data_IF_025836586777
#
_entry.id   IF_025836586777
#
_cell.length_a   1.000
_cell.length_b   1.000
_cell.length_c   1.000
_cell.angle_alpha   90.00
_cell.angle_beta   90.00
_cell.angle_gamma   90.00
#
_symmetry.space_group_name_H-M   'P 1'
#
loop_
_entity.id
_entity.type
_entity.pdbx_description
1 polymer ?
#
# COMPACT_ATOMS: atom_id res chain seq x y z
N UNK A 1 -8.49 -13.37 3.59
CA UNK A 1 -8.38 -14.22 2.31
C UNK A 1 -6.76 -14.68 1.75
N UNK A 2 -5.97 -13.60 2.45
CA UNK A 2 -4.36 -14.19 2.41
C UNK A 2 -4.08 -14.21 0.94
N UNK A 3 -4.97 -14.39 -0.21
CA UNK A 3 -4.87 -14.50 -1.74
C UNK A 3 -4.04 -13.56 -2.29
N UNK A 4 -2.95 -13.18 -2.87
CA UNK A 4 -1.74 -12.48 -3.36
C UNK A 4 -3.07 -11.70 -4.81
N UNK A 5 -3.29 -10.77 -4.97
CA UNK A 5 -3.81 -10.18 -6.35
C UNK A 5 -3.06 -9.40 -7.11
N UNK A 6 -3.07 -9.40 -8.34
CA UNK A 6 -1.95 -8.47 -9.53
C UNK A 6 -2.86 -7.74 -9.40
N UNK A 7 -1.96 -6.50 -9.91
CA UNK A 7 -2.63 -5.24 -9.86
C UNK A 7 -2.14 -4.23 -11.18
N UNK A 8 -2.88 -3.72 -11.97
CA UNK A 8 -2.51 -2.96 -12.96
C UNK A 8 -2.72 -1.27 -12.48
N UNK A 9 -1.93 -0.28 -12.48
CA UNK A 9 -1.36 0.87 -12.27
C UNK A 9 -1.19 1.83 -13.03
N UNK A 10 -2.39 3.02 -13.01
CA UNK A 10 -2.27 3.48 -14.38
C UNK A 10 -2.44 5.01 -13.89
N UNK A 11 -2.61 6.42 -14.39
CA UNK A 11 -2.33 7.78 -14.13
C UNK A 11 -3.27 7.99 -13.19
N UNK A 12 -4.47 7.48 -12.79
CA UNK A 12 -5.34 8.01 -12.16
C UNK A 12 -5.31 7.43 -10.52
N UNK A 13 -5.92 8.18 -9.84
CA UNK A 13 -5.61 7.47 -8.28
C UNK A 13 -6.35 6.81 -7.68
N UNK A 14 -7.46 6.56 -8.43
CA UNK A 14 -8.14 5.45 -8.33
C UNK A 14 -7.62 3.56 -8.35
N UNK A 15 -6.41 3.36 -9.17
CA UNK A 15 -6.02 2.78 -9.15
C UNK A 15 -4.82 2.60 -8.79
N UNK A 16 -4.09 3.06 -7.51
CA UNK A 16 -3.16 3.17 -6.65
C UNK A 16 -3.71 3.13 -5.11
N UNK A 17 -4.94 2.49 -4.94
CA UNK A 17 -5.74 1.93 -3.79
C UNK A 17 -4.96 0.72 -2.88
N UNK A 18 -4.81 -0.02 -4.34
CA UNK A 18 -4.61 -1.45 -3.45
C UNK A 18 -3.13 -1.58 -3.75
N UNK A 19 -2.09 -0.86 -4.91
CA UNK A 19 -0.80 -1.17 -4.54
C UNK A 19 -0.03 -0.50 -3.26
N UNK A 20 -1.10 0.72 -2.30
CA UNK A 20 -0.70 1.38 -1.28
C UNK A 20 -0.37 -0.02 -0.12
N UNK A 21 -1.95 -1.05 -0.54
CA UNK A 21 -1.89 -2.27 0.19
C UNK A 21 -0.92 -3.20 -0.28
N UNK A 22 -0.61 -3.46 -1.62
CA UNK A 22 0.62 -4.30 -1.28
C UNK A 22 2.12 -3.75 -0.92
N UNK A 23 2.06 -3.10 -1.47
CA UNK A 23 3.26 -2.21 -0.56
C UNK A 23 3.90 -2.41 0.62
N UNK A 24 2.54 -2.12 1.15
CA UNK A 24 2.51 -2.02 2.86
C UNK A 24 3.07 -3.77 3.50
N UNK A 25 2.10 -4.41 2.34
CA UNK A 25 3.01 -5.76 2.40
C UNK A 25 3.82 -7.00 1.79
N UNK A 26 4.62 -5.55 1.46
CA UNK A 26 5.59 -6.51 0.63
C UNK A 26 5.50 -7.16 -0.16
N UNK A 27 4.29 -6.53 -1.49
CA UNK A 27 4.02 -7.17 -2.43
C UNK A 27 4.20 -6.73 -4.28
N UNK A 28 5.21 -5.53 -3.83
CA UNK A 28 5.60 -5.00 -5.35
C UNK A 28 5.22 -5.81 -6.69
N UNK A 29 5.84 -7.23 -6.53
CA UNK A 29 6.07 -7.91 -7.39
C UNK A 29 4.45 -8.43 -7.94
N UNK A 30 3.22 -7.98 -7.52
CA UNK A 30 2.06 -7.94 -8.21
C UNK A 30 1.47 -6.54 -8.50
N UNK A 31 2.31 -5.77 -8.55
CA UNK A 31 2.06 -4.67 -9.66
C UNK A 31 3.00 -4.61 -10.42
N UNK A 32 1.52 -4.41 -11.63
CA UNK A 32 1.99 -4.05 -12.92
C UNK A 32 1.87 -2.61 -13.61
N UNK A 33 2.90 -2.13 -14.35
CA UNK A 33 2.21 -0.88 -14.94
C UNK A 33 2.10 -0.34 -16.02
N UNK A 34 1.93 -1.66 -16.82
CA UNK A 34 1.18 -1.71 -18.20
C UNK A 34 0.61 -3.11 -18.05
N UNK A 35 -0.42 -3.09 -19.41
CA UNK A 35 -1.08 -4.09 -19.62
C UNK A 35 -0.22 -5.80 -19.68
N UNK A 36 1.00 -5.27 -20.61
CA UNK A 36 1.79 -6.04 -21.25
C UNK A 36 2.66 -6.91 -20.32
N UNK A 37 3.25 -5.73 -19.13
CA UNK A 37 3.81 -6.31 -18.00
C UNK A 37 2.39 -7.11 -17.24
N UNK A 38 1.10 -6.87 -16.99
CA UNK A 38 0.50 -7.79 -16.15
C UNK A 38 0.19 -8.65 -16.97
N UNK A 39 0.24 -9.16 -18.19
CA UNK A 39 0.07 -10.56 -18.60
C UNK A 39 1.41 -11.20 -18.61
N UNK A 40 2.56 -10.86 -18.24
CA UNK A 40 4.24 -11.21 -18.48
C UNK A 40 3.88 -11.60 -17.15
N UNK A 41 3.66 -10.98 -15.72
CA UNK A 41 3.50 -11.26 -14.45
C UNK A 41 2.37 -12.47 -14.32
N UNK A 42 0.94 -12.10 -14.92
CA UNK A 42 0.21 -13.86 -14.33
C UNK A 42 1.20 -14.62 -15.15
N UNK A 43 1.37 -14.66 -16.52
CA UNK A 43 2.23 -15.76 -16.78
C UNK A 43 3.62 -16.54 -15.97
N UNK A 44 3.98 -15.65 -15.71
CA UNK A 44 5.23 -15.77 -14.77
C UNK A 44 4.51 -16.52 -13.10
N UNK A 45 3.45 -15.86 -12.64
CA UNK A 45 3.22 -16.19 -11.86
C UNK A 45 2.55 -17.94 -11.84
N UNK A 46 1.68 -18.21 -12.90
CA UNK A 46 1.12 -19.57 -13.31
C UNK A 46 1.83 -20.87 -12.85
N UNK A 47 3.01 -20.68 -12.95
CA UNK A 47 4.02 -22.08 -13.09
C UNK A 47 5.05 -21.81 -11.56
N UNK A 48 4.70 -20.41 -10.62
CA UNK A 48 5.61 -20.33 -9.37
C UNK A 48 4.78 -20.72 -8.31
N UNK A 49 4.91 -21.87 -8.15
CA UNK A 49 3.45 -22.27 -7.25
C UNK A 49 4.26 -22.32 -5.74
N UNK A 50 5.56 -23.08 -5.67
CA UNK A 50 6.15 -22.73 -4.45
C UNK A 50 5.74 -21.20 -3.94
N UNK A 51 6.58 -20.57 -4.48
CA UNK A 51 6.58 -19.42 -4.43
C UNK A 51 5.07 -18.61 -3.58
N UNK A 52 4.23 -18.66 -5.06
CA UNK A 52 2.73 -18.38 -4.18
C UNK A 52 2.34 -19.06 -2.69
N UNK A 53 2.51 -19.92 -2.75
CA UNK A 53 2.34 -20.87 -1.60
C UNK A 53 3.09 -20.26 -0.01
N UNK A 54 4.14 -19.76 -0.05
CA UNK A 54 4.82 -19.32 0.73
C UNK A 54 4.44 -17.86 0.76
N UNK A 55 4.00 -17.13 -0.60
CA UNK A 55 3.35 -15.98 -0.39
C UNK A 55 2.29 -15.87 0.57
N UNK A 56 1.21 -16.78 0.33
CA UNK A 56 0.29 -17.27 1.06
C UNK A 56 0.11 -17.45 2.60
N UNK A 57 1.31 -18.31 3.21
CA UNK A 57 1.48 -18.35 4.08
C UNK A 57 2.17 -16.87 4.65
N UNK A 58 3.04 -16.15 4.17
CA UNK A 58 3.53 -15.00 4.59
C UNK A 58 2.16 -13.68 5.11
N UNK A 59 1.75 -14.01 4.53
CA UNK A 59 0.86 -12.55 4.05
C UNK A 59 -0.40 -12.46 5.56
N UNK A 60 -0.70 -13.30 6.56
CA UNK A 60 -1.61 -13.37 7.49
C UNK A 60 -0.14 -13.01 8.90
N UNK A 61 0.74 -13.41 9.11
CA UNK A 61 1.78 -13.01 10.21
C UNK A 61 2.02 -11.25 9.44
N UNK A 62 2.73 -11.09 8.28
CA UNK A 62 2.72 -9.51 7.86
C UNK A 62 1.47 -8.67 8.16
N UNK A 63 0.38 -8.82 7.84
CA UNK A 63 -1.34 -8.16 8.30
C UNK A 63 -0.62 -8.13 9.97
N UNK A 64 -0.98 -9.16 10.69
CA UNK A 64 -0.50 -9.00 12.28
C UNK A 64 0.95 -8.25 12.78
N UNK A 65 1.60 -8.25 11.81
CA UNK A 65 2.70 -7.38 12.40
C UNK A 65 2.40 -5.97 12.18
N UNK A 66 1.98 -5.92 11.06
CA UNK A 66 1.56 -4.10 10.76
C UNK A 66 0.97 -3.70 11.97
N UNK A 67 -0.19 -4.53 12.61
CA UNK A 67 -1.47 -4.05 13.44
C UNK A 67 -0.92 -3.46 14.54
N UNK A 68 0.30 -4.78 14.97
CA UNK A 68 1.47 -4.90 16.46
C UNK A 68 1.78 -3.30 15.79
N UNK A 69 2.31 -2.81 14.64
CA UNK A 69 3.64 -1.61 14.48
C UNK A 69 2.94 -0.03 15.17
N UNK A 70 1.65 -0.53 15.80
CA UNK A 70 1.20 0.42 16.83
C UNK A 70 1.03 1.89 16.49
N UNK A 71 0.47 2.30 15.48
CA UNK A 71 0.10 3.46 15.15
C UNK A 71 -1.43 3.43 14.58
N UNK A 72 -2.43 3.84 15.30
CA UNK A 72 -3.79 4.59 14.83
C UNK A 72 -4.13 5.03 13.76
N UNK A 73 -4.31 4.52 12.54
CA UNK A 73 -4.50 5.89 11.73
C UNK A 73 -5.29 7.03 12.28
N UNK A 74 -6.38 7.02 13.03
CA UNK A 74 -6.72 8.43 14.10
C UNK A 74 -5.67 9.00 14.23
N UNK A 75 -4.46 8.64 14.63
CA UNK A 75 -4.00 9.71 15.74
C UNK A 75 -2.90 9.62 14.34
N UNK A 76 -2.57 9.63 13.39
CA UNK A 76 -1.94 10.11 12.57
C UNK A 76 -2.76 11.39 11.76
N UNK A 77 -4.41 10.59 11.72
CA UNK A 77 -4.66 11.86 11.23
C UNK A 77 -4.82 13.01 12.06
N UNK A 78 -5.44 12.90 13.77
CA UNK A 78 -5.02 14.43 14.58
C UNK A 78 -3.63 14.93 14.21
N UNK A 79 -2.92 14.52 14.36
CA UNK A 79 -1.65 14.64 13.75
C UNK A 79 -1.45 16.12 12.61
N UNK A 80 -2.13 15.28 11.80
CA UNK A 80 -2.03 16.11 10.45
C UNK A 80 -3.27 17.26 10.44
N UNK A 81 -4.78 17.22 11.10
CA UNK A 81 -5.28 17.86 10.74
C UNK A 81 -5.04 19.21 12.22
N UNK A 82 -4.33 19.16 12.98
CA UNK A 82 -3.54 19.20 14.42
C UNK A 82 -2.73 20.56 13.28
N UNK A 83 -1.68 20.08 12.60
CA UNK A 83 -0.50 21.03 11.55
C UNK A 83 -1.48 21.58 10.83
N UNK A 84 -1.90 21.05 9.98
CA UNK A 84 -3.19 21.97 9.12
C UNK A 84 -3.76 23.20 9.78
N UNK A 85 -4.80 23.13 10.79
CA UNK A 85 -4.89 24.01 11.82
C UNK A 85 -3.76 25.50 12.10
N UNK A 86 -2.59 24.65 12.77
CA UNK A 86 -2.00 25.99 13.13
C UNK A 86 -1.22 26.47 12.00
N UNK A 87 -0.84 25.95 10.66
CA UNK A 87 -0.37 26.61 9.36
C UNK A 87 -1.91 27.37 8.79
N UNK A 88 -2.77 27.58 9.02
CA UNK A 88 -3.78 28.63 9.00
C UNK A 88 -3.89 29.14 10.13
N UNK A 89 -4.07 29.37 11.20
CA UNK A 89 -3.68 30.31 12.27
C UNK A 89 -2.64 30.73 11.93
N UNK A 90 -1.28 30.76 11.26
CA UNK A 90 -0.20 31.46 11.22
C UNK A 90 -0.01 32.18 10.40
N UNK A 91 -1.66 31.89 9.31
CA UNK A 91 -1.30 32.56 7.64
C UNK A 91 -0.25 32.06 6.74
N UNK A 92 0.26 30.80 6.64
CA UNK A 92 1.26 29.95 6.06
C UNK A 92 0.22 29.62 4.91
N UNK A 93 1.20 29.23 3.84
CA UNK A 93 0.27 29.04 2.33
C UNK A 93 0.01 27.41 2.45
N UNK A 94 -0.94 26.66 1.98
CA UNK A 94 -0.80 25.30 2.27
C UNK A 94 0.73 24.35 1.64
N UNK A 95 0.92 23.44 3.21
CA UNK A 95 1.95 22.75 2.54
C UNK A 95 1.82 21.26 2.45
N UNK A 96 2.38 20.47 2.07
CA UNK A 96 2.38 19.41 2.35
C UNK A 96 3.01 18.60 3.87
N UNK A 97 2.27 18.08 4.41
CA UNK A 97 3.06 17.42 5.60
C UNK A 97 2.82 15.95 5.88
N UNK A 98 3.26 15.19 6.44
CA UNK A 98 3.72 13.73 5.95
C UNK A 98 3.56 13.26 7.71
N UNK A 99 2.67 12.46 7.99
CA UNK A 99 2.92 11.50 9.51
C UNK A 99 2.96 10.79 9.27
N UNK A 100 3.74 9.95 10.19
CA UNK A 100 3.52 8.18 9.92
C UNK A 100 4.45 7.53 8.83
N UNK A 101 4.65 6.17 8.79
CA UNK A 101 5.20 5.49 7.52
C UNK A 101 4.70 5.71 6.36
#
# INVERSE_FOLDING_TARGET
MGVPTLMLTGENYHTWQGVAALNALGLDGFVASSKQEYIEQAISWSTRLDELNQCRQALRPRFMAIEKQGGSPSLYFEQMMRSVWINYCDGKPTQACAFGY
#
